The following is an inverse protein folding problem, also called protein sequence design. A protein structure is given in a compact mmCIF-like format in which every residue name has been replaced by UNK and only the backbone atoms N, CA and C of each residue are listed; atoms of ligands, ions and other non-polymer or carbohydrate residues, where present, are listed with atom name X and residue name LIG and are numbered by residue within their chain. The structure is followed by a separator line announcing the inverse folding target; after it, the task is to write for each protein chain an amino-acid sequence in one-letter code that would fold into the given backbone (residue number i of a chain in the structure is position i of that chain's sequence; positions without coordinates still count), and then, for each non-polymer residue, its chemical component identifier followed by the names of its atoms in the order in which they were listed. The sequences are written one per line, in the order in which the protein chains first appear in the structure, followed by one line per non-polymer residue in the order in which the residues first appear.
data_IF_949121491899
#
_entry.id   IF_949121491899
#
_cell.length_a   1.000
_cell.length_b   1.000
_cell.length_c   1.000
_cell.angle_alpha   90.00
_cell.angle_beta   90.00
_cell.angle_gamma   90.00
#
_symmetry.space_group_name_H-M   'P 1'
#
loop_
_entity.id
_entity.type
_entity.pdbx_description
1 polymer ?
#
# COMPACT_ATOMS: atom_id res chain seq x y z
N UNK A 1 -22.77 -6.29 -15.89
CA UNK A 1 -21.33 -6.11 -15.37
C UNK A 1 -20.34 -6.75 -16.08
N UNK A 2 -19.24 -6.10 -16.31
CA UNK A 2 -18.66 -6.68 -17.39
C UNK A 2 -17.90 -7.85 -16.82
N UNK A 3 -17.07 -8.03 -15.52
CA UNK A 3 -16.73 -8.78 -14.76
C UNK A 3 -17.51 -10.09 -15.11
N UNK A 4 -18.87 -9.82 -15.11
CA UNK A 4 -19.38 -11.08 -15.09
C UNK A 4 -20.30 -11.43 -16.40
N UNK A 5 -19.86 -11.04 -17.59
CA UNK A 5 -20.04 -11.48 -18.90
C UNK A 5 -18.66 -12.11 -18.95
N UNK A 6 -17.54 -11.93 -18.62
CA UNK A 6 -16.39 -12.13 -18.82
C UNK A 6 -16.02 -13.61 -18.23
N UNK A 7 -16.33 -13.91 -16.99
CA UNK A 7 -16.61 -14.93 -16.27
C UNK A 7 -17.69 -15.82 -16.74
N UNK A 8 -19.32 -15.49 -17.65
CA UNK A 8 -19.29 -16.67 -17.61
C UNK A 8 -19.64 -16.95 -19.04
N UNK A 9 -18.91 -16.14 -20.13
CA UNK A 9 -17.91 -16.89 -21.22
C UNK A 9 -16.61 -17.39 -21.08
N UNK A 10 -16.39 -17.85 -19.72
CA UNK A 10 -14.76 -18.59 -19.40
C UNK A 10 -13.25 -17.99 -19.52
N UNK A 11 -13.21 -16.56 -19.72
CA UNK A 11 -12.29 -15.59 -19.89
C UNK A 11 -11.48 -15.31 -18.84
N UNK A 12 -12.08 -15.15 -17.72
CA UNK A 12 -11.67 -15.09 -16.20
C UNK A 12 -12.11 -15.93 -15.36
N UNK A 13 -11.49 -16.15 -13.88
CA UNK A 13 -11.76 -17.19 -12.81
C UNK A 13 -11.81 -16.39 -11.87
N UNK A 14 -12.22 -16.91 -10.26
CA UNK A 14 -11.76 -16.36 -9.01
C UNK A 14 -12.67 -17.17 -7.96
N UNK A 15 -12.00 -16.78 -7.08
CA UNK A 15 -12.66 -17.67 -5.76
C UNK A 15 -13.84 -16.50 -5.45
N UNK A 16 -14.29 -15.27 -5.95
CA UNK A 16 -15.41 -14.47 -5.50
C UNK A 16 -16.36 -14.32 -6.87
N UNK A 17 -16.03 -14.94 -7.78
CA UNK A 17 -16.61 -14.99 -9.10
C UNK A 17 -18.36 -15.69 -9.09
N UNK A 18 -18.38 -16.84 -8.52
CA UNK A 18 -19.91 -17.35 -8.14
C UNK A 18 -20.73 -16.76 -6.81
N UNK A 19 -19.95 -16.11 -6.02
CA UNK A 19 -20.78 -15.35 -5.05
C UNK A 19 -21.10 -14.10 -6.12
N UNK A 20 -20.61 -13.36 -7.24
CA UNK A 20 -20.53 -12.38 -7.63
C UNK A 20 -21.98 -12.46 -8.23
N UNK A 21 -21.78 -12.99 -9.41
CA UNK A 21 -22.09 -13.16 -10.77
C UNK A 21 -23.56 -14.32 -10.97
N UNK A 22 -23.48 -15.02 -10.09
CA UNK A 22 -24.59 -16.47 -10.39
C UNK A 22 -25.23 -16.43 -8.74
N UNK A 23 -24.46 -16.60 -7.31
CA UNK A 23 -25.15 -16.52 -5.73
C UNK A 23 -25.55 -14.89 -5.43
N UNK A 24 -25.26 -14.19 -6.43
CA UNK A 24 -25.44 -12.75 -6.00
C UNK A 24 -25.60 -12.52 -4.60
N UNK A 25 -24.16 -13.46 -3.53
CA UNK A 25 -23.83 -13.22 -1.85
C UNK A 25 -22.98 -12.26 -1.94
N UNK A 26 -22.41 -11.72 -2.86
CA UNK A 26 -21.10 -10.62 -2.75
C UNK A 26 -22.42 -9.38 -3.32
N UNK A 27 -22.29 -8.67 -2.69
CA UNK A 27 -23.34 -7.23 -3.26
C UNK A 27 -22.12 -6.09 -2.66
N UNK A 28 -22.52 -4.94 -3.67
CA UNK A 28 -21.74 -3.69 -3.84
C UNK A 28 -22.85 -2.65 -2.89
N UNK A 29 -22.60 -1.64 -2.10
CA UNK A 29 -22.78 -0.63 -0.99
C UNK A 29 -22.46 0.79 -1.59
N UNK A 30 -21.56 1.57 -0.54
CA UNK A 30 -21.31 2.89 -0.88
C UNK A 30 -20.12 2.56 -1.73
N UNK A 31 -19.90 3.84 -2.50
CA UNK A 31 -18.78 4.16 -3.21
C UNK A 31 -17.59 4.54 -2.22
N UNK A 32 -16.57 4.30 -2.06
CA UNK A 32 -15.59 5.47 -1.10
C UNK A 32 -14.70 6.24 -1.85
N UNK A 33 -14.74 5.92 -3.19
CA UNK A 33 -13.48 6.29 -3.97
C UNK A 33 -13.65 8.08 -4.44
N UNK A 34 -12.66 8.97 -4.60
CA UNK A 34 -12.92 10.19 -4.77
C UNK A 34 -12.07 9.81 -6.36
N UNK A 35 -11.35 9.13 -6.63
CA UNK A 35 -10.94 9.37 -8.40
C UNK A 35 -12.03 8.43 -9.28
N UNK A 36 -11.65 8.43 -10.40
CA UNK A 36 -12.26 7.59 -11.58
C UNK A 36 -11.61 6.29 -11.90
N UNK A 37 -9.52 6.34 -11.39
CA UNK A 37 -8.85 5.62 -11.97
C UNK A 37 -9.25 4.43 -11.28
N UNK A 38 -9.12 4.43 -9.90
CA UNK A 38 -9.48 3.20 -8.78
C UNK A 38 -10.81 3.57 -8.22
N UNK A 39 -11.66 2.55 -8.20
CA UNK A 39 -13.06 2.44 -7.58
C UNK A 39 -12.67 1.78 -6.16
N UNK A 40 -13.12 1.98 -5.07
CA UNK A 40 -12.90 1.56 -4.25
C UNK A 40 -14.71 1.52 -3.56
N UNK A 41 -14.83 0.36 -3.39
CA UNK A 41 -16.71 0.50 -2.81
C UNK A 41 -16.38 -0.64 -1.63
N UNK A 42 -17.82 0.60 -0.74
CA UNK A 42 -18.35 -1.14 0.43
C UNK A 42 -18.56 -1.98 0.02
N UNK A 43 -18.93 -3.29 0.74
CA UNK A 43 -19.63 -4.16 0.37
C UNK A 43 -20.19 -5.00 1.61
N UNK A 44 -21.04 -6.34 1.31
CA UNK A 44 -21.23 -7.49 2.08
C UNK A 44 -20.95 -8.65 1.51
N UNK A 45 -20.18 -9.25 2.17
CA UNK A 45 -20.36 -11.12 1.24
C UNK A 45 -20.10 -11.91 2.49
N UNK A 46 -21.52 -12.97 2.10
CA UNK A 46 -21.30 -13.83 2.82
C UNK A 46 -21.61 -13.22 4.70
N UNK A 47 -22.42 -12.33 4.89
CA UNK A 47 -22.85 -11.53 5.68
C UNK A 47 -21.42 -10.72 6.69
N UNK A 48 -20.54 -10.63 6.03
CA UNK A 48 -19.25 -9.76 6.54
C UNK A 48 -18.91 -8.82 5.74
N UNK A 49 -18.84 -7.62 6.48
CA UNK A 49 -18.47 -6.48 5.74
C UNK A 49 -17.44 -6.50 5.21
N UNK A 50 -16.79 -5.91 3.75
CA UNK A 50 -15.75 -6.18 2.93
C UNK A 50 -15.59 -5.23 2.41
N UNK A 51 -14.49 -4.79 1.72
CA UNK A 51 -13.75 -3.47 0.70
C UNK A 51 -13.71 -4.31 -0.52
N UNK A 52 -14.33 -3.99 -1.47
CA UNK A 52 -14.08 -4.17 -3.15
C UNK A 52 -13.09 -3.51 -3.93
N UNK A 53 -12.02 -3.50 -4.35
CA UNK A 53 -11.53 -2.93 -5.30
C UNK A 53 -11.61 -2.98 -6.29
N UNK A 54 -11.93 -2.17 -7.21
CA UNK A 54 -12.01 -2.39 -8.94
C UNK A 54 -10.43 -1.98 -9.57
N UNK A 55 -9.21 -2.12 -10.53
CA UNK A 55 -8.63 -1.71 -11.21
C UNK A 55 -9.15 -0.91 -12.38
N UNK A 56 -10.19 0.09 -12.51
CA UNK A 56 -10.13 0.64 -13.87
C UNK A 56 -8.54 1.32 -13.86
N UNK A 57 -7.46 0.45 -14.83
CA UNK A 57 -6.53 0.93 -15.38
C UNK A 57 -6.76 1.39 -16.36
N UNK A 58 -6.53 2.97 -16.80
CA UNK A 58 -6.72 3.67 -17.67
C UNK A 58 -5.21 3.48 -18.18
N UNK A 59 -5.03 2.98 -19.25
CA UNK A 59 -3.58 2.69 -19.56
C UNK A 59 -2.92 3.70 -20.11
N UNK A 60 -2.34 4.65 -18.97
CA UNK A 60 -1.69 5.60 -19.17
C UNK A 60 -0.35 4.94 -19.89
N UNK A 61 -0.75 4.69 -21.46
CA UNK A 61 0.70 4.56 -21.64
C UNK A 61 0.25 5.58 -23.12
N UNK A 62 -0.63 6.87 -23.17
CA UNK A 62 -0.37 7.58 -23.78
C UNK A 62 0.04 8.75 -23.72
N UNK A 63 0.87 9.59 -22.95
CA UNK A 63 1.03 11.08 -23.01
C UNK A 63 1.75 10.96 -24.41
N UNK A 64 1.23 11.40 -25.22
CA UNK A 64 1.91 11.81 -26.80
C UNK A 64 0.56 12.29 -27.52
N UNK A 65 -0.77 12.33 -27.36
CA UNK A 65 -1.32 12.72 -28.84
C UNK A 65 -2.81 13.49 -28.05
N UNK A 66 -2.89 14.71 -28.26
CA UNK A 66 -4.37 15.39 -27.68
C UNK A 66 -5.21 15.33 -28.50
N UNK A 67 -5.14 14.66 -29.59
CA UNK A 67 -6.52 14.40 -30.59
C UNK A 67 -7.48 13.24 -30.87
N UNK A 68 -6.99 12.17 -29.28
CA UNK A 68 -7.82 11.10 -29.46
C UNK A 68 -8.81 11.42 -27.90
N UNK A 69 -10.28 10.77 -27.89
CA UNK A 69 -10.81 11.21 -27.05
C UNK A 69 -10.66 9.69 -26.24
N UNK A 70 -10.41 9.69 -24.86
CA UNK A 70 -10.31 8.54 -23.73
C UNK A 70 -10.98 7.52 -24.05
N UNK A 71 -10.28 6.33 -24.93
CA UNK A 71 -11.01 5.54 -25.18
C UNK A 71 -10.82 4.62 -23.68
N UNK A 72 -11.63 4.02 -23.39
CA UNK A 72 -12.00 3.05 -21.97
C UNK A 72 -11.20 1.59 -22.78
N UNK A 73 -9.85 1.23 -22.51
CA UNK A 73 -9.32 0.04 -23.33
C UNK A 73 -9.36 -0.74 -21.51
N UNK A 74 -10.36 -1.48 -21.26
CA UNK A 74 -10.28 -1.94 -20.15
C UNK A 74 -8.89 -3.14 -20.07
N UNK A 75 -8.77 -3.63 -19.11
CA UNK A 75 -7.64 -4.83 -19.21
C UNK A 75 -8.26 -5.78 -19.52
N UNK A 76 -7.89 -6.31 -21.15
CA UNK A 76 -8.48 -7.26 -21.91
C UNK A 76 -7.56 -8.18 -21.20
N UNK A 77 -8.05 -8.63 -20.05
CA UNK A 77 -7.47 -10.46 -20.10
C UNK A 77 -7.18 -11.24 -21.53
N UNK A 78 -6.41 -10.46 -21.97
CA UNK A 78 -5.32 -10.81 -23.44
C UNK A 78 -4.37 -11.62 -22.79
N UNK A 79 -3.58 -11.87 -21.87
CA UNK A 79 -2.39 -12.44 -20.85
C UNK A 79 -2.84 -13.44 -20.20
N UNK A 80 -2.24 -14.37 -19.88
CA UNK A 80 -1.28 -15.13 -20.92
C UNK A 80 -2.49 -15.54 -22.15
N UNK A 81 -1.97 -15.74 -23.52
CA UNK A 81 -2.68 -16.68 -24.61
C UNK A 81 -2.92 -17.75 -24.49
N UNK A 82 -3.86 -17.68 -25.10
CA UNK A 82 -4.18 -19.22 -25.17
C UNK A 82 -2.65 -20.22 -25.89
N UNK A 83 -2.51 -21.33 -25.56
CA UNK A 83 -1.36 -22.05 -25.75
C UNK A 83 -0.02 -21.82 -24.81
N UNK A 84 -0.43 -21.18 -23.88
CA UNK A 84 1.13 -20.57 -23.07
C UNK A 84 0.94 -21.71 -22.04
N UNK A 85 2.16 -22.26 -22.16
CA UNK A 85 2.65 -23.73 -20.77
C UNK A 85 3.14 -23.54 -19.15
N UNK A 86 2.73 -24.37 -19.03
CA UNK A 86 2.82 -23.79 -16.97
C UNK A 86 4.23 -23.25 -17.01
N UNK A 87 4.76 -23.72 -17.59
CA UNK A 87 6.31 -23.45 -17.47
C UNK A 87 6.39 -21.84 -18.04
N UNK A 88 6.52 -21.22 -19.65
CA UNK A 88 6.44 -20.12 -19.69
C UNK A 88 5.77 -19.50 -19.18
N UNK A 89 4.74 -19.85 -18.24
CA UNK A 89 3.98 -18.98 -17.38
C UNK A 89 4.20 -18.47 -16.24
N UNK A 90 5.39 -19.38 -15.52
CA UNK A 90 6.23 -19.16 -14.14
C UNK A 90 7.00 -18.44 -14.68
N UNK A 91 7.56 -18.95 -15.73
CA UNK A 91 9.02 -17.31 -16.28
C UNK A 91 8.31 -16.28 -16.44
N UNK A 92 7.20 -15.95 -17.35
CA UNK A 92 6.32 -14.96 -17.48
C UNK A 92 6.09 -14.27 -15.61
N UNK A 93 6.06 -15.04 -14.82
CA UNK A 93 5.36 -14.21 -13.45
C UNK A 93 6.58 -14.06 -13.02
N UNK A 94 8.33 -14.83 -13.09
CA UNK A 94 9.30 -14.70 -12.35
C UNK A 94 9.89 -13.44 -13.03
N UNK A 95 9.76 -13.49 -14.62
CA UNK A 95 10.35 -12.01 -14.80
C UNK A 95 9.92 -10.31 -14.59
N UNK A 96 8.03 -10.57 -14.36
CA UNK A 96 7.59 -9.60 -13.77
C UNK A 96 7.54 -9.37 -12.63
N UNK A 97 7.96 -10.13 -11.91
CA UNK A 97 8.03 -10.06 -10.47
C UNK A 97 9.50 -9.41 -10.29
N UNK A 98 10.96 -9.79 -10.90
CA UNK A 98 11.92 -9.33 -10.76
C UNK A 98 12.23 -8.09 -11.42
N UNK A 99 11.45 -7.28 -12.07
CA UNK A 99 10.84 -5.77 -12.80
C UNK A 99 10.74 -5.25 -11.80
N UNK A 100 9.69 -5.61 -11.63
CA UNK A 100 8.86 -5.11 -10.28
C UNK A 100 9.27 -4.70 -8.92
N UNK A 101 9.75 -5.90 -9.00
CA UNK A 101 10.80 -6.46 -7.10
C UNK A 101 12.28 -6.18 -6.93
N UNK A 102 12.58 -6.20 -8.54
CA UNK A 102 14.31 -6.05 -8.45
C UNK A 102 14.73 -8.24 -8.61
N UNK A 103 15.63 -8.14 -8.14
CA UNK A 103 16.03 -10.06 -8.35
C UNK A 103 16.42 -10.07 -7.20
N UNK A 104 15.86 -10.89 -6.68
CA UNK A 104 15.51 -11.48 -4.96
C UNK A 104 15.81 -12.93 -5.26
N UNK A 105 16.43 -13.65 -4.26
CA UNK A 105 16.39 -15.43 -4.34
C UNK A 105 14.84 -15.83 -4.17
N UNK A 106 14.32 -15.29 -3.54
CA UNK A 106 12.70 -15.74 -2.69
C UNK A 106 11.86 -15.47 -3.51
N UNK A 107 11.75 -14.86 -4.89
CA UNK A 107 11.01 -14.81 -6.19
C UNK A 107 10.73 -16.34 -6.62
N UNK A 108 11.32 -17.22 -6.68
CA UNK A 108 10.52 -18.78 -6.99
C UNK A 108 9.73 -18.87 -6.02
N UNK A 109 9.83 -18.69 -4.75
CA UNK A 109 8.50 -18.53 -3.43
C UNK A 109 7.41 -18.07 -3.72
N UNK A 110 7.57 -16.67 -3.97
CA UNK A 110 6.96 -16.05 -4.37
C UNK A 110 5.86 -16.36 -6.03
N UNK A 111 6.39 -16.65 -6.68
CA UNK A 111 5.78 -17.49 -8.39
C UNK A 111 4.96 -19.02 -7.31
N UNK A 112 5.53 -19.70 -6.55
CA UNK A 112 4.95 -20.58 -6.45
C UNK A 112 3.61 -19.94 -5.64
N UNK A 113 3.67 -19.11 -4.53
CA UNK A 113 2.42 -18.52 -4.07
C UNK A 113 1.56 -18.26 -4.58
N UNK A 114 1.79 -17.27 -5.84
CA UNK A 114 1.24 -16.90 -6.94
C UNK A 114 0.33 -18.31 -7.54
N UNK A 115 0.62 -19.21 -8.00
CA UNK A 115 0.15 -20.05 -8.53
C UNK A 115 -0.65 -21.23 -7.63
N UNK A 116 0.24 -21.30 -6.53
CA UNK A 116 -1.38 -22.04 -5.75
C UNK A 116 -2.33 -21.13 -5.40
N UNK A 117 -2.43 -19.95 -5.63
CA UNK A 117 -3.31 -18.71 -5.35
C UNK A 117 -4.03 -18.54 -6.72
N UNK A 118 -3.85 -18.65 -7.69
CA UNK A 118 -4.28 -18.87 -8.93
C UNK A 118 -4.96 -20.43 -9.27
N UNK A 119 -4.95 -21.07 -8.87
CA UNK A 119 -5.86 -22.52 -8.89
C UNK A 119 -6.64 -22.52 -7.62
N UNK A 120 -7.66 -21.91 -8.16
CA UNK A 120 -9.06 -21.22 -7.67
C UNK A 120 -9.95 -22.85 -7.04
N UNK A 121 -10.09 -23.56 -8.37
CA UNK A 121 -10.37 -25.11 -8.18
C UNK A 121 -9.86 -26.37 -7.47
N UNK A 122 -8.72 -25.77 -6.71
CA UNK A 122 -7.87 -26.57 -6.15
C UNK A 122 -7.60 -28.00 -6.88
N UNK A 123 -7.52 -28.20 -8.77
CA UNK A 123 -6.67 -29.01 -9.24
C UNK A 123 -5.56 -29.34 -9.67
N UNK A 124 -4.76 -28.67 -8.83
CA UNK A 124 -3.39 -28.57 -8.88
C UNK A 124 -2.95 -28.40 -10.50
N UNK A 125 -3.59 -27.69 -11.21
CA UNK A 125 -3.07 -26.95 -12.62
C UNK A 125 -4.31 -25.41 -12.43
N UNK A 126 -3.18 -24.87 -13.31
CA UNK A 126 -3.99 -23.64 -13.43
C UNK A 126 -4.58 -23.33 -14.56
N UNK A 127 -5.83 -23.27 -15.16
CA UNK A 127 -6.64 -22.98 -16.36
C UNK A 127 -6.21 -21.63 -16.96
N UNK A 128 -6.32 -21.15 -18.68
CA UNK A 128 -6.18 -20.15 -18.83
C UNK A 128 -6.81 -19.10 -17.92
N UNK A 129 -8.06 -19.28 -17.96
CA UNK A 129 -9.11 -18.06 -17.12
C UNK A 129 -8.04 -17.52 -15.60
N UNK A 130 -7.58 -18.49 -14.87
CA UNK A 130 -7.38 -18.52 -13.65
C UNK A 130 -5.84 -17.72 -13.69
N UNK A 131 -4.47 -17.77 -14.92
CA UNK A 131 -3.82 -17.47 -15.10
C UNK A 131 -4.45 -16.04 -15.59
N UNK A 132 -4.86 -16.33 -16.21
CA UNK A 132 -5.54 -14.28 -16.70
C UNK A 132 -6.11 -13.74 -15.91
N UNK A 133 -6.83 -13.95 -14.60
CA UNK A 133 -7.05 -13.57 -13.36
C UNK A 133 -6.20 -13.07 -12.83
N UNK A 134 -5.28 -14.19 -12.35
CA UNK A 134 -3.81 -13.35 -11.60
C UNK A 134 -3.40 -12.63 -12.61
N UNK A 135 -2.79 -12.68 -13.39
CA UNK A 135 -1.73 -12.09 -14.22
C UNK A 135 -2.50 -10.46 -14.31
N UNK A 136 -4.08 -10.23 -14.05
CA UNK A 136 -4.64 -8.70 -14.38
C UNK A 136 -4.29 -8.33 -13.32
N UNK A 137 -4.41 -9.00 -11.36
CA UNK A 137 -4.22 -8.79 -10.33
C UNK A 137 -3.04 -7.80 -10.28
N UNK A 138 -2.02 -8.93 -10.83
CA UNK A 138 -0.28 -8.48 -10.39
C UNK A 138 -0.27 -7.45 -11.10
N UNK A 139 -0.97 -6.71 -12.12
CA UNK A 139 -0.35 -5.57 -12.74
C UNK A 139 -0.93 -4.39 -11.53
N UNK A 140 -2.05 -4.71 -10.66
CA UNK A 140 -1.91 -3.45 -9.21
C UNK A 140 -1.15 -3.78 -8.89
N UNK A 141 -0.25 -2.53 -8.18
CA UNK A 141 0.52 -2.44 -7.53
C UNK A 141 0.11 -2.85 -5.88
N UNK A 142 -0.90 -2.20 -5.67
CA UNK A 142 -1.34 -2.35 -4.20
C UNK A 142 -1.31 -4.03 -3.83
N UNK A 143 -2.06 -4.89 -4.97
CA UNK A 143 -2.60 -6.37 -5.10
C UNK A 143 -1.12 -7.34 -4.96
N UNK A 144 -0.09 -6.45 -5.52
CA UNK A 144 1.40 -7.17 -5.82
C UNK A 144 1.86 -6.99 -4.54
N UNK A 145 1.54 -5.87 -3.79
CA UNK A 145 2.36 -5.78 -1.78
C UNK A 145 1.53 -6.35 -1.73
N UNK A 146 0.63 -6.70 -1.47
CA UNK A 146 -0.78 -7.28 -0.77
C UNK A 146 -0.05 -8.88 -0.75
N UNK A 147 0.56 -9.89 -1.99
CA UNK A 147 1.11 -11.04 -2.05
C UNK A 147 2.47 -10.94 -1.50
N UNK A 148 3.05 -9.61 -1.73
CA UNK A 148 4.73 -9.83 -0.98
C UNK A 148 4.72 -9.45 0.00
N UNK A 149 3.53 -8.93 1.23
CA UNK A 149 3.23 -8.71 2.66
C UNK A 149 2.40 -9.25 3.06
N UNK A 150 1.99 -10.52 2.69
CA UNK A 150 0.97 -11.60 2.91
C UNK A 150 1.02 -12.34 4.35
N UNK A 151 2.53 -12.39 4.35
CA UNK A 151 2.60 -12.86 6.05
C UNK A 151 2.57 -12.18 7.18
N UNK A 152 2.31 -10.49 6.87
CA UNK A 152 2.28 -10.16 7.98
C UNK A 152 1.14 -9.13 8.53
N UNK A 153 1.07 -8.68 9.45
CA UNK A 153 -0.03 -8.57 10.53
C UNK A 153 -0.19 -7.12 10.01
N UNK A 154 0.23 -6.03 9.38
CA UNK A 154 -0.14 -4.85 9.05
C UNK A 154 -0.44 -4.56 7.68
N UNK A 155 -1.05 -5.56 6.75
CA UNK A 155 -1.75 -5.65 5.52
C UNK A 155 -3.15 -5.93 5.54
N UNK A 156 -4.09 -5.43 4.69
CA UNK A 156 -5.34 -6.08 5.00
C UNK A 156 -5.36 -7.28 4.34
N UNK A 157 -6.17 -8.11 4.75
CA UNK A 157 -6.37 -9.71 4.55
C UNK A 157 -7.39 -9.35 3.17
N UNK A 158 -6.51 -10.06 2.50
CA UNK A 158 -7.09 -10.87 1.01
C UNK A 158 -8.18 -11.98 1.16
N UNK A 159 -9.52 -11.48 0.71
CA UNK A 159 -10.58 -12.43 0.96
C UNK A 159 -11.04 -13.21 -0.22
N UNK A 160 -10.89 -12.74 -1.51
CA UNK A 160 -10.84 -13.41 -2.76
C UNK A 160 -10.92 -12.35 -3.75
N UNK A 161 -11.38 -13.01 -4.98
CA UNK A 161 -11.08 -11.80 -6.13
C UNK A 161 -11.99 -12.59 -7.21
N UNK A 162 -12.31 -12.07 -8.56
CA UNK A 162 -12.91 -12.40 -9.70
C UNK A 162 -12.56 -11.42 -10.58
N UNK A 163 -11.51 -12.16 -11.68
CA UNK A 163 -10.89 -11.47 -12.58
C UNK A 163 -9.61 -10.59 -11.82
N UNK A 164 -9.70 -8.96 -12.35
CA UNK A 164 -8.71 -7.88 -11.65
C UNK A 164 -9.85 -6.91 -10.64
N UNK A 165 -10.76 -7.58 -10.12
CA UNK A 165 -11.56 -7.33 -8.86
C UNK A 165 -11.09 -8.15 -7.87
N UNK A 166 -10.87 -7.41 -6.93
CA UNK A 166 -10.10 -7.85 -5.10
C UNK A 166 -10.98 -7.69 -4.09
N UNK A 167 -11.04 -8.61 -2.99
CA UNK A 167 -11.74 -8.10 -1.80
C UNK A 167 -10.61 -8.46 -0.80
N UNK A 168 -10.99 -7.15 -0.27
CA UNK A 168 -10.33 -7.48 1.24
C UNK A 168 -10.94 -6.98 2.61
N UNK A 169 -10.36 -7.71 3.45
CA UNK A 169 -11.67 -7.07 5.24
C UNK A 169 -11.18 -5.75 5.11
N UNK A 170 -12.49 -5.42 5.59
CA UNK A 170 -13.02 -4.00 6.29
C UNK A 170 -12.17 -3.78 7.27
N UNK A 171 -10.58 -2.55 7.16
CA UNK A 171 -10.27 -1.81 8.27
C UNK A 171 -11.61 -0.73 9.17
N UNK A 172 -11.90 -0.93 10.19
CA UNK A 172 -12.77 -0.57 11.04
C UNK A 172 -12.60 1.37 11.38
N UNK A 173 -11.28 1.30 10.94
CA UNK A 173 -10.38 2.95 11.15
C UNK A 173 -9.23 3.23 10.19
N UNK A 174 -9.46 3.81 9.18
CA UNK A 174 -8.99 4.19 8.36
C UNK A 174 -8.22 5.37 7.91
N UNK A 175 -8.15 6.10 9.37
CA UNK A 175 -7.37 7.35 9.30
C UNK A 175 -6.43 6.99 10.91
N UNK A 176 -5.57 7.88 11.03
CA UNK A 176 -4.63 8.12 12.69
C UNK A 176 -5.34 8.30 13.38
N UNK A 177 -6.48 9.18 12.89
CA UNK A 177 -7.37 9.75 13.86
C UNK A 177 -8.47 9.44 13.94
N UNK A 178 -9.00 8.56 13.56
CA UNK A 178 -10.14 7.67 13.80
C UNK A 178 -11.06 8.29 12.83
N UNK A 179 -11.53 9.33 13.26
CA UNK A 179 -12.19 10.16 11.93
C UNK A 179 -11.87 11.30 11.07
N UNK A 180 -11.92 11.44 9.42
CA UNK A 180 -11.67 11.99 8.67
C UNK A 180 -12.68 12.94 8.63
N UNK A 181 -12.38 14.09 8.89
CA UNK A 181 -13.27 15.46 8.48
C UNK A 181 -14.14 15.16 6.70
N UNK A 182 -15.61 15.43 7.03
CA UNK A 182 -16.02 15.27 5.09
C UNK A 182 -15.15 15.85 4.60
N UNK A 183 -14.82 15.69 3.49
CA UNK A 183 -13.84 16.49 2.34
C UNK A 183 -14.52 17.78 1.65
N UNK A 184 -16.43 18.19 2.24
CA UNK A 184 -16.83 19.58 2.02
C UNK A 184 -16.77 20.71 2.95
N UNK A 185 -16.80 20.01 4.41
CA UNK A 185 -16.13 20.82 5.28
C UNK A 185 -14.46 21.12 5.94
N UNK A 186 -13.95 20.59 4.98
CA UNK A 186 -12.34 20.53 5.18
C UNK A 186 -12.14 22.28 4.74
N UNK A 187 -12.49 22.90 3.36
CA UNK A 187 -12.09 24.18 3.13
C UNK A 187 -12.80 25.10 4.35
N UNK A 188 -13.91 24.91 4.89
CA UNK A 188 -14.73 25.91 5.67
C UNK A 188 -13.98 26.05 7.39
N UNK A 189 -13.10 24.69 7.53
CA UNK A 189 -12.55 24.62 9.01
C UNK A 189 -11.02 25.18 8.85
N UNK A 190 -10.57 26.48 9.74
CA UNK A 190 -9.45 26.68 9.91
C UNK A 190 -8.85 25.56 10.94
N UNK A 191 -7.20 25.79 10.39
CA UNK A 191 -6.37 24.68 11.00
C UNK A 191 -6.39 24.44 12.15
N UNK A 192 -6.72 25.40 13.09
CA UNK A 192 -6.42 25.27 14.59
C UNK A 192 -7.76 24.46 15.07
N UNK A 193 -8.47 24.49 14.17
CA UNK A 193 -9.84 23.69 14.61
C UNK A 193 -9.82 22.92 14.40
N UNK A 194 -9.35 22.43 13.14
CA UNK A 194 -8.81 20.62 12.41
C UNK A 194 -8.14 20.03 13.35
N UNK A 195 -7.21 20.67 14.23
CA UNK A 195 -6.04 20.29 14.59
C UNK A 195 -6.81 19.74 15.98
N UNK A 196 -7.95 20.26 16.85
CA UNK A 196 -8.66 20.17 18.20
C UNK A 196 -9.93 19.09 17.68
N UNK A 197 -10.42 19.18 16.38
CA UNK A 197 -11.43 18.12 16.15
C UNK A 197 -10.50 16.46 16.24
N UNK A 198 -9.44 16.50 15.50
CA UNK A 198 -8.76 15.28 15.22
C UNK A 198 -7.80 14.98 16.86
N UNK A 199 -7.64 15.88 17.83
CA UNK A 199 -6.61 15.44 18.88
C UNK A 199 -7.87 14.99 19.58
N UNK A 200 -9.23 15.51 19.24
CA UNK A 200 -10.39 14.79 20.70
C UNK A 200 -11.48 13.43 19.66
N UNK A 201 -10.70 13.34 18.44
CA UNK A 201 -11.32 11.84 18.34
C UNK A 201 -10.27 10.94 18.01
N UNK A 202 -9.48 11.39 18.57
CA UNK A 202 -8.03 10.42 18.65
C UNK A 202 -8.28 9.71 19.67
N UNK A 203 -7.71 8.27 19.78
CA UNK A 203 -7.40 7.61 21.22
C UNK A 203 -6.90 7.97 21.96
N UNK A 204 -7.33 7.34 23.46
CA UNK A 204 -6.48 7.70 24.27
C UNK A 204 -4.32 6.90 24.24
N UNK A 205 -4.13 7.78 24.96
CA UNK A 205 -2.58 7.95 24.52
C UNK A 205 -1.96 6.64 24.57
N UNK A 206 -1.94 5.57 24.91
CA UNK A 206 -1.67 4.10 25.75
C UNK A 206 -1.66 3.73 23.98
N UNK A 207 -2.92 3.67 23.51
CA UNK A 207 -3.67 2.95 22.03
C UNK A 207 -3.19 3.94 20.96
N UNK A 208 -2.91 4.91 21.11
CA UNK A 208 -1.87 6.01 19.97
C UNK A 208 -0.74 5.42 20.34
N UNK A 209 0.08 5.03 21.22
CA UNK A 209 1.67 4.64 21.25
C UNK A 209 1.66 2.84 20.50
N UNK A 210 0.33 2.51 21.06
CA UNK A 210 0.76 1.10 20.52
C UNK A 210 -0.15 1.03 18.73
N UNK A 211 -0.87 2.26 18.12
CA UNK A 211 -0.58 2.32 16.72
C UNK A 211 0.71 2.56 15.83
N UNK A 212 1.28 3.35 16.70
CA UNK A 212 2.32 3.98 16.22
C UNK A 212 3.95 3.03 16.26
N UNK A 213 3.65 2.40 17.34
CA UNK A 213 4.71 0.96 17.27
C UNK A 213 4.03 -0.42 16.37
N UNK A 214 3.07 -0.25 15.91
CA UNK A 214 2.48 -1.25 14.64
C UNK A 214 3.17 -0.51 13.27
N UNK A 215 3.02 0.83 13.29
CA UNK A 215 3.41 1.67 12.20
C UNK A 215 4.81 1.39 11.80
N UNK A 216 5.71 1.86 12.80
CA UNK A 216 7.52 1.83 13.16
C UNK A 216 7.95 0.20 12.52
N UNK A 217 6.78 -0.97 12.92
CA UNK A 217 7.14 -2.43 12.75
C UNK A 217 7.30 -2.18 11.04
N UNK A 218 5.96 -1.70 10.62
CA UNK A 218 5.35 -1.65 9.05
C UNK A 218 6.58 -1.01 8.67
N UNK A 219 6.86 -0.27 9.27
CA UNK A 219 8.25 0.33 8.24
C UNK A 219 9.76 -0.39 8.22
N UNK A 220 10.22 -1.32 9.01
CA UNK A 220 10.84 -2.44 9.10
C UNK A 220 10.82 -3.15 8.10
N UNK A 221 9.47 -4.01 8.17
CA UNK A 221 8.94 -4.74 7.41
C UNK A 221 9.24 -4.49 6.18
N UNK A 222 9.02 -3.45 5.74
CA UNK A 222 8.51 -2.77 4.11
C UNK A 222 10.26 -2.27 3.57
N UNK A 223 11.37 -2.23 4.70
CA UNK A 223 12.76 -1.99 4.41
C UNK A 223 13.66 -3.17 4.61
N UNK A 224 13.27 -4.44 5.55
CA UNK A 224 13.72 -5.76 5.45
C UNK A 224 13.14 -6.55 4.56
N UNK A 225 12.56 -6.39 3.61
CA UNK A 225 11.48 -7.13 3.12
C UNK A 225 12.04 -8.66 2.77
N UNK A 226 11.51 -9.62 2.79
CA UNK A 226 11.99 -10.96 1.92
C UNK A 226 11.84 -10.57 0.03
N UNK A 227 11.40 -9.22 -0.36
CA UNK A 227 10.72 -9.27 -1.61
C UNK A 227 11.21 -7.96 -2.27
N UNK A 228 12.22 -7.33 -1.20
CA UNK A 228 13.37 -6.01 -1.61
C UNK A 228 12.45 -4.89 -0.74
N UNK A 229 13.51 -3.85 -1.21
CA UNK A 229 13.18 -2.70 -0.39
C UNK A 229 11.86 -1.86 -1.08
N UNK A 230 10.56 -1.33 -0.07
CA UNK A 230 9.81 -0.61 -0.24
C UNK A 230 9.67 0.46 0.24
N UNK A 231 9.28 1.48 -0.65
CA UNK A 231 9.23 3.00 -0.07
C UNK A 231 7.69 3.28 0.14
N UNK A 232 7.72 4.19 1.25
CA UNK A 232 5.97 4.85 1.39
C UNK A 232 6.39 6.21 0.64
N UNK A 233 5.18 6.34 -0.47
CA UNK A 233 5.22 7.54 -1.51
C UNK A 233 4.18 8.28 -1.07
N UNK A 234 3.55 8.23 -0.17
CA UNK A 234 2.54 9.58 0.32
C UNK A 234 2.75 9.14 1.63
N UNK A 235 2.73 9.91 2.69
CA UNK A 235 2.87 9.43 4.27
C UNK A 235 1.91 10.68 4.39
N UNK A 236 0.64 10.23 5.13
CA UNK A 236 -0.61 10.79 5.47
C UNK A 236 -1.66 9.75 6.80
N UNK A 237 -2.15 10.77 7.05
CA UNK A 237 -3.07 10.05 8.39
C UNK A 237 -4.32 9.44 8.16
N UNK A 238 -4.47 9.71 6.62
CA UNK A 238 -5.41 8.58 5.73
C UNK A 238 -4.97 7.56 5.40
N UNK A 239 -3.69 7.16 5.27
CA UNK A 239 -3.41 6.16 4.65
C UNK A 239 -2.94 5.15 5.80
N UNK A 240 -3.42 5.60 7.29
CA UNK A 240 -3.04 5.03 8.31
C UNK A 240 -4.10 4.28 8.88
N UNK A 241 -4.23 2.63 9.48
CA UNK A 241 -5.57 2.77 10.00
C UNK A 241 -5.07 1.93 10.78
N UNK A 242 -6.26 1.22 10.82
CA UNK A 242 -6.58 0.33 12.50
C UNK A 242 -7.70 -0.37 13.30
N UNK A 243 -7.60 -1.41 13.67
CA UNK A 243 -8.85 -2.34 13.80
C UNK A 243 -8.93 -1.58 15.66
N UNK A 244 -10.38 -2.92 15.58
CA UNK A 244 -11.14 -2.75 17.23
C UNK A 244 -10.18 -2.55 18.44
N UNK A 245 -9.00 -3.29 18.16
CA UNK A 245 -7.46 -3.70 19.54
C UNK A 245 -6.78 -2.47 19.03
N UNK A 246 -6.86 -1.91 18.14
CA UNK A 246 -5.94 -0.53 18.13
C UNK A 246 -4.53 -1.51 17.27
N UNK A 247 -4.80 -2.24 16.79
CA UNK A 247 -3.50 -2.96 15.72
C UNK A 247 -3.46 -2.21 14.79
N UNK A 248 -2.03 -1.99 14.17
CA UNK A 248 -1.85 -0.75 12.91
C UNK A 248 -2.50 -1.77 11.64
N UNK A 249 -2.82 -0.63 10.76
CA UNK A 249 -3.31 -1.86 9.73
C UNK A 249 -2.70 -0.48 8.16
N UNK A 250 -2.04 -0.62 7.21
CA UNK A 250 -1.29 0.20 6.06
C UNK A 250 -3.25 0.47 5.31
N UNK A 251 -3.93 1.69 5.52
CA UNK A 251 -5.17 1.68 4.38
C UNK A 251 -4.96 1.36 3.29
N UNK A 252 -4.06 1.94 2.49
CA UNK A 252 -4.11 1.76 1.10
C UNK A 252 -2.29 1.73 0.75
N UNK A 253 -2.39 0.35 0.17
CA UNK A 253 -0.85 -0.32 0.00
C UNK A 253 -0.25 0.61 -1.35
N UNK A 254 -1.69 0.75 -2.33
CA UNK A 254 -0.94 2.13 -3.50
C UNK A 254 -0.42 2.93 -3.28
N UNK A 255 -0.10 3.48 -2.28
CA UNK A 255 1.08 4.91 -1.56
C UNK A 255 2.27 3.88 -1.34
N UNK A 256 2.35 3.23 -1.37
CA UNK A 256 3.85 2.06 -1.28
C UNK A 256 4.61 1.49 -2.93
N UNK A 257 5.75 1.42 -3.01
CA UNK A 257 5.91 1.07 -3.77
C UNK A 257 7.53 0.55 -3.94
N UNK A 258 7.46 -0.36 -4.98
CA UNK A 258 9.29 -1.15 -4.86
C UNK A 258 10.17 -0.09 -5.15
N UNK A 259 11.45 -0.36 -4.67
CA UNK A 259 12.71 0.36 -5.16
C UNK A 259 12.81 0.38 -6.86
N UNK A 260 12.88 -0.54 -7.19
CA UNK A 260 13.03 -1.16 -8.42
C UNK A 260 11.95 0.07 -9.71
N UNK A 261 10.97 -0.02 -9.33
CA UNK A 261 9.62 0.69 -9.89
C UNK A 261 10.16 2.55 -9.67
N UNK A 262 10.31 3.04 -8.58
CA UNK A 262 11.37 4.40 -8.05
C UNK A 262 12.02 4.39 -8.90
N UNK A 263 13.19 3.47 -8.85
CA UNK A 263 14.20 3.77 -10.10
C UNK A 263 14.28 3.73 -11.01
N UNK A 264 13.63 3.25 -11.53
CA UNK A 264 12.93 2.83 -13.19
C UNK A 264 12.07 4.63 -13.51
N UNK A 265 11.28 5.06 -12.54
CA UNK A 265 10.97 6.26 -12.78
C UNK A 265 12.05 7.49 -12.92
N UNK A 266 13.14 7.61 -12.09
CA UNK A 266 13.97 8.56 -12.16
C UNK A 266 14.97 8.60 -13.24
N UNK A 267 15.53 6.97 -13.14
CA UNK A 267 16.38 7.09 -14.19
C UNK A 267 16.41 7.74 -15.72
N UNK A 268 17.36 8.49 -15.87
CA UNK A 268 17.87 9.64 -16.75
C UNK A 268 16.40 10.69 -17.35
N UNK A 269 15.67 10.68 -16.12
CA UNK A 269 14.60 11.49 -16.00
C UNK A 269 15.35 13.14 -15.61
N UNK A 270 14.71 14.17 -16.69
CA UNK A 270 15.70 15.22 -16.85
C UNK A 270 14.90 16.02 -15.65
N UNK A 271 15.75 16.83 -14.99
CA UNK A 271 15.30 18.04 -13.58
C UNK A 271 15.78 18.83 -13.90
N UNK A 272 15.43 20.44 -12.98
CA UNK A 272 15.97 21.39 -12.81
C UNK A 272 16.18 21.71 -11.28
N UNK A 273 15.16 21.19 -10.61
CA UNK A 273 15.00 21.10 -9.00
C UNK A 273 14.52 19.67 -8.82
N UNK A 274 14.91 19.69 -7.45
CA UNK A 274 14.85 18.45 -6.61
C UNK A 274 13.02 17.64 -6.88
N UNK A 275 11.83 18.87 -6.96
CA UNK A 275 10.65 18.45 -6.91
C UNK A 275 10.26 18.18 -8.10
N UNK A 276 10.96 18.35 -9.18
CA UNK A 276 10.75 17.31 -10.63
C UNK A 276 11.10 15.71 -10.49
N UNK A 277 11.71 15.51 -9.55
CA UNK A 277 12.41 13.76 -9.51
C UNK A 277 11.91 13.41 -8.26
N UNK A 278 10.34 13.59 -7.89
CA UNK A 278 9.43 13.46 -6.77
C UNK A 278 8.50 12.16 -7.78
N UNK A 279 8.52 10.69 -6.84
CA UNK A 279 7.74 9.76 -7.41
C UNK A 279 6.54 9.73 -6.27
N UNK A 280 5.41 9.52 -6.66
CA UNK A 280 4.19 9.95 -6.18
C UNK A 280 3.99 11.09 -5.13
N UNK A 281 3.90 11.32 -4.24
CA UNK A 281 3.95 12.96 -3.66
C UNK A 281 5.15 13.12 -2.37
N UNK A 282 5.73 11.93 -2.15
CA UNK A 282 7.02 12.51 -1.03
C UNK A 282 8.35 11.31 -0.94
N UNK A 283 8.17 10.95 -2.29
CA UNK A 283 9.86 9.77 -2.41
C UNK A 283 10.15 10.70 -3.50
N UNK A 284 10.89 11.93 -2.88
CA UNK A 284 11.78 12.98 -3.40
C UNK A 284 13.32 12.24 -4.01
N UNK A 285 13.78 12.50 -4.87
CA UNK A 285 15.21 12.27 -5.09
C UNK A 285 15.87 13.95 -5.16
N UNK A 286 17.23 13.85 -5.24
CA UNK A 286 18.00 14.99 -5.58
C UNK A 286 18.26 15.18 -6.85
N UNK A 287 18.29 16.21 -8.01
CA UNK A 287 17.84 16.54 -8.78
C UNK A 287 20.04 17.22 -8.86
N UNK A 288 20.55 16.03 -9.97
CA UNK A 288 21.86 16.38 -10.43
C UNK A 288 22.01 18.09 -10.88
N UNK A 289 21.97 18.88 -10.42
CA UNK A 289 22.33 20.33 -11.15
C UNK A 289 23.42 20.91 -12.48
N UNK A 290 24.49 19.71 -12.73
CA UNK A 290 25.25 19.97 -13.70
C UNK A 290 25.00 18.75 -15.12
N UNK A 291 24.52 17.45 -14.80
CA UNK A 291 23.67 16.65 -15.81
C UNK A 291 22.38 17.39 -16.07
N UNK A 292 21.95 17.81 -15.45
CA UNK A 292 20.22 18.06 -15.34
C UNK A 292 18.96 16.74 -15.15
N UNK A 293 19.74 15.91 -14.04
CA UNK A 293 19.21 14.39 -14.25
C UNK A 293 18.34 14.53 -13.02
N UNK A 294 18.12 13.26 -12.59
CA UNK A 294 17.67 12.97 -11.21
C UNK A 294 18.61 11.92 -10.85
N UNK A 295 18.90 11.79 -9.69
CA UNK A 295 19.53 10.72 -9.44
C UNK A 295 18.53 9.47 -8.61
N UNK A 296 19.06 8.22 -8.06
CA UNK A 296 18.21 7.01 -7.96
C UNK A 296 17.91 6.89 -6.56
N UNK A 297 18.74 7.73 -5.71
CA UNK A 297 18.74 7.62 -4.43
C UNK A 297 17.59 8.36 -3.74
N UNK A 298 16.72 8.21 -2.83
CA UNK A 298 15.82 9.07 -1.91
C UNK A 298 16.56 10.03 -0.90
N UNK A 299 16.09 11.02 -0.89
CA UNK A 299 16.63 12.12 -0.14
C UNK A 299 16.38 11.88 1.54
N UNK A 300 14.77 11.21 1.69
CA UNK A 300 14.49 11.10 2.91
C UNK A 300 14.12 9.19 2.96
N UNK A 301 14.14 8.51 4.13
CA UNK A 301 13.96 7.41 4.28
C UNK A 301 12.66 7.65 4.40
N UNK A 302 11.76 5.89 5.16
CA UNK A 302 10.55 6.01 5.12
C UNK A 302 10.66 6.43 7.04
N UNK A 303 11.23 6.18 7.65
CA UNK A 303 11.34 6.08 8.92
C UNK A 303 10.94 7.71 9.56
N UNK A 304 12.25 8.79 8.59
CA UNK A 304 12.11 10.14 8.35
C UNK A 304 10.63 10.64 8.55
N UNK A 305 10.05 10.30 7.44
CA UNK A 305 8.93 10.41 7.16
C UNK A 305 7.90 10.13 7.75
N UNK A 306 7.27 8.91 8.71
CA UNK A 306 6.52 8.27 9.38
C UNK A 306 7.43 8.62 10.63
N UNK A 307 8.47 9.48 11.42
CA UNK A 307 8.54 10.26 12.79
C UNK A 307 8.01 11.58 12.37
N UNK A 308 7.98 12.36 11.25
CA UNK A 308 6.98 13.66 10.96
C UNK A 308 5.92 13.20 11.31
N UNK A 309 4.99 12.67 10.30
CA UNK A 309 3.32 12.17 10.56
C UNK A 309 3.42 11.85 11.88
N UNK A 310 4.27 10.92 12.76
CA UNK A 310 3.73 10.39 14.56
C UNK A 310 4.09 11.91 15.10
N UNK A 311 4.79 12.65 14.81
CA UNK A 311 5.11 13.91 15.89
C UNK A 311 3.98 14.69 16.96
N UNK A 312 3.53 15.31 16.27
CA UNK A 312 2.29 15.89 17.06
C UNK A 312 1.07 14.84 17.33
N UNK A 313 0.90 13.42 16.65
CA UNK A 313 0.06 12.76 17.55
C UNK A 313 0.54 11.68 18.39
N UNK A 314 1.87 11.40 19.01
CA UNK A 314 2.28 11.40 20.07
C UNK A 314 2.58 12.28 20.97
N UNK A 315 3.29 13.64 20.65
CA UNK A 315 3.25 14.65 21.63
C UNK A 315 2.09 15.12 22.37
N UNK A 316 1.13 15.18 21.87
CA UNK A 316 0.14 16.00 22.44
C UNK A 316 -0.89 15.06 23.27
N UNK A 317 -1.00 15.09 24.38
CA UNK A 317 -1.07 14.58 25.72
C UNK A 317 0.12 13.29 26.21
N UNK A 318 0.94 13.76 25.85
CA UNK A 318 1.90 12.61 26.26
C UNK A 318 2.17 12.50 27.90
N UNK A 319 2.19 11.48 28.62
CA UNK A 319 2.78 11.67 29.73
C UNK A 319 4.25 12.60 30.26
N UNK A 320 4.30 13.39 30.88
CA UNK A 320 5.32 14.31 30.93
C UNK A 320 6.48 13.64 31.27
N UNK A 321 6.83 12.24 31.55
CA UNK A 321 7.75 11.61 32.35
C UNK A 321 8.47 11.64 31.11
N UNK A 322 7.45 10.94 29.69
CA UNK A 322 8.33 10.60 28.71
C UNK A 322 8.89 11.70 27.60
N UNK A 323 8.10 13.18 27.91
CA UNK A 323 7.64 14.10 26.95
C UNK A 323 8.95 14.21 26.39
N UNK A 324 10.21 14.60 26.43
CA UNK A 324 11.47 15.50 26.58
C UNK A 324 12.14 14.49 25.87
N UNK A 325 12.25 13.15 26.47
CA UNK A 325 12.93 12.06 25.53
C UNK A 325 12.24 11.66 23.97
N UNK A 326 11.20 11.75 24.25
CA UNK A 326 10.04 11.19 23.16
C UNK A 326 10.51 12.40 21.91
N UNK A 327 10.19 13.64 22.47
CA UNK A 327 10.46 14.75 21.61
C UNK A 327 11.57 14.63 21.07
N UNK A 328 13.00 14.47 21.57
CA UNK A 328 14.15 14.26 21.06
C UNK A 328 14.10 13.78 19.92
N UNK A 329 13.93 12.25 20.44
CA UNK A 329 14.04 11.15 19.48
C UNK A 329 13.47 11.06 18.38
N UNK A 330 12.18 11.63 18.43
CA UNK A 330 11.51 12.32 17.13
C UNK A 330 11.95 13.06 16.05
N UNK A 331 12.31 13.89 16.57
CA UNK A 331 13.89 15.29 15.94
C UNK A 331 14.90 14.35 15.42
N UNK A 332 15.56 13.40 16.45
CA UNK A 332 16.27 13.10 15.44
C UNK A 332 16.12 12.21 14.53
N UNK A 333 15.13 11.21 14.64
CA UNK A 333 14.48 10.85 13.74
C UNK A 333 13.70 11.58 12.25
N UNK A 334 13.25 12.45 12.24
CA UNK A 334 13.21 12.89 11.02
C UNK A 334 13.79 13.92 10.38
N UNK A 335 15.66 13.78 10.90
CA UNK A 335 16.75 14.36 10.45
C UNK A 335 17.68 13.56 10.10
N UNK A 336 16.63 11.87 10.05
CA UNK A 336 17.64 11.11 9.03
C UNK A 336 17.24 11.44 7.43
N UNK A 337 18.84 10.88 6.83
CA UNK A 337 18.83 11.70 5.94
C UNK A 337 19.32 10.30 4.86
N UNK A 338 18.80 9.83 3.42
CA UNK A 338 19.06 8.52 2.30
C UNK A 338 20.20 8.53 2.10
N UNK A 339 21.18 10.25 2.14
CA UNK A 339 21.97 9.74 1.40
C UNK A 339 23.22 9.51 2.21
N UNK A 340 22.94 9.42 3.49
CA UNK A 340 24.31 9.01 4.31
C UNK A 340 25.21 7.93 4.58
N UNK A 341 26.24 7.82 4.72
CA UNK A 341 27.29 6.74 4.01
C UNK A 341 26.54 5.38 5.23
N UNK A 342 25.99 5.85 6.27
CA UNK A 342 26.02 4.91 7.60
C UNK A 342 24.18 5.12 7.84
N UNK A 343 23.44 5.06 6.75
CA UNK A 343 21.80 5.28 6.96
C UNK A 343 21.51 3.69 7.79
N UNK A 344 21.74 2.68 6.92
CA UNK A 344 21.02 1.35 7.90
C UNK A 344 21.39 1.33 8.98
N UNK A 345 22.45 1.28 9.78
CA UNK A 345 22.69 1.08 11.44
C UNK A 345 22.04 2.49 12.50
N UNK A 346 22.45 4.12 11.72
CA UNK A 346 21.48 4.65 12.52
C UNK A 346 19.64 4.63 12.19
N UNK A 347 19.16 4.13 11.06
CA UNK A 347 17.50 3.79 11.21
C UNK A 347 17.17 2.93 12.16
N UNK A 348 18.18 1.36 12.01
CA UNK A 348 17.67 0.50 12.96
C UNK A 348 18.10 0.95 14.91
N UNK A 349 18.99 1.36 14.99
CA UNK A 349 18.95 2.75 15.82
C UNK A 349 18.15 3.39 16.87
N UNK A 350 17.55 4.30 16.28
CA UNK A 350 16.45 4.95 16.06
C UNK A 350 15.28 4.37 16.18
N UNK A 351 14.85 3.22 15.38
CA UNK A 351 13.53 2.98 14.91
C UNK A 351 13.76 2.13 16.47
N UNK A 352 15.08 0.89 16.72
CA UNK A 352 14.28 0.48 18.29
C UNK A 352 14.50 1.05 19.59
N UNK A 353 15.31 2.53 19.31
CA UNK A 353 14.81 3.26 20.77
C UNK A 353 13.46 3.91 20.70
N UNK A 354 12.84 4.43 19.38
CA UNK A 354 11.34 4.59 19.96
C UNK A 354 10.82 3.97 19.94
N UNK A 355 10.62 2.24 19.70
CA UNK A 355 9.55 1.29 19.83
C UNK A 355 9.67 0.92 21.56
N UNK A 356 11.12 0.82 22.14
CA UNK A 356 11.22 0.63 23.32
C UNK A 356 10.71 1.41 24.16
N UNK A 357 10.92 3.16 23.84
CA UNK A 357 10.09 4.08 24.36
C UNK A 357 8.99 4.06 24.88
N UNK A 358 8.17 3.89 23.61
CA UNK A 358 6.77 3.55 23.53
C UNK A 358 6.27 2.49 24.30
N UNK A 359 6.72 1.56 24.15
CA UNK A 359 6.34 -0.09 24.63
C UNK A 359 6.84 0.06 26.23
N UNK A 360 7.40 0.46 26.78
CA UNK A 360 7.85 0.85 28.49
C UNK A 360 6.61 1.66 28.78
N UNK A 361 6.42 2.87 28.20
CA UNK A 361 4.83 2.95 28.60
C UNK A 361 3.81 2.46 28.37
N UNK A 362 3.49 1.77 27.66
CA UNK A 362 2.23 1.01 27.54
C UNK A 362 1.82 -0.37 28.27
N UNK A 363 3.37 -1.10 28.75
CA UNK A 363 3.65 -2.41 29.23
C UNK A 363 3.48 -2.14 30.84
N UNK A 364 3.83 -1.11 31.34
CA UNK A 364 3.31 -0.41 32.26
C UNK A 364 1.82 -0.18 33.05
N UNK A 365 0.67 -0.21 32.23
CA UNK A 365 -0.53 0.01 32.46
C UNK A 365 -1.58 -1.28 31.77
N UNK A 366 -2.36 -1.58 32.56
CA UNK A 366 -3.61 -2.21 32.24
C UNK A 366 -4.41 -2.41 30.93
N UNK A 367 -3.37 -2.05 29.61
CA UNK A 367 -3.84 -2.25 28.57
C UNK A 367 -2.81 -3.05 27.35
N UNK A 368 -2.28 -4.19 28.18
CA UNK A 368 -1.07 -4.82 27.52
C UNK A 368 -2.49 -6.07 26.96
#
# INVERSE_FOLDING_TARGET
MIICDQYKKGIISGSACSNLCDEHTLVFQQCLSPSPTKQVYSGVWKGKAVIIKCGITEALKAENNPDTAPRRELVLFDKPTRGTSMDEFREMLLNFLKANLGDQPSLTGLVGQIITMADVNQDGKVSLAEAKSIWALLQLNEFLLMLSLHEKEHTSKLLGHCGDLYLTEKIPHSSLYGTEVPPFLRPLLPSAIHRIIQQWFAPAWPRRAKIAIGLLEFVEEVFHGTYGVFYICETSSANVGYNAKYDFKMADLGKVAPEAAVRAFLKGRHCEQNADCTYGQDCMAPCDKLMKQCKSDLIQPNLAKVCGLLKDYLLSGTPADLKDELQKELQICMTLSGLASQMEVHHSLVLSNLKTLLWKKISNTKYS
#
